data_IF_143790759238
#
_entry.id   IF_143790759238
#
_cell.length_a   1.000
_cell.length_b   1.000
_cell.length_c   1.000
_cell.angle_alpha   90.00
_cell.angle_beta   90.00
_cell.angle_gamma   90.00
#
_symmetry.space_group_name_H-M   'P 1'
#
loop_
_entity.id
_entity.type
_entity.pdbx_description
1 polymer ?
#
# COMPACT_ATOMS: atom_id res chain seq x y z
N UNK A 1 1.25 -15.75 5.31
CA UNK A 1 1.55 -15.98 3.74
C UNK A 1 3.56 -16.01 3.87
N UNK A 2 3.93 -16.94 3.48
CA UNK A 2 5.24 -16.68 3.05
C UNK A 2 6.17 -15.97 1.74
N UNK A 3 6.97 -15.15 1.90
CA UNK A 3 7.73 -14.94 1.01
C UNK A 3 8.82 -16.00 0.20
N UNK A 4 8.69 -16.37 -0.61
CA UNK A 4 10.16 -17.51 -1.07
C UNK A 4 10.59 -16.47 -2.55
N UNK A 5 11.75 -16.20 -2.20
CA UNK A 5 12.88 -15.65 -3.15
C UNK A 5 13.66 -16.86 -3.86
N UNK A 6 13.06 -17.03 -5.50
CA UNK A 6 13.55 -17.98 -6.51
C UNK A 6 15.13 -18.02 -6.34
N UNK A 7 15.66 -18.73 -6.14
CA UNK A 7 17.53 -19.52 -6.43
C UNK A 7 16.77 -19.92 -7.71
N UNK A 8 18.40 -19.82 -8.40
CA UNK A 8 19.11 -20.19 -9.62
C UNK A 8 18.87 -21.68 -9.65
N UNK A 9 18.12 -22.61 -10.73
CA UNK A 9 17.58 -23.87 -10.58
C UNK A 9 17.07 -24.08 -9.93
N UNK A 10 15.91 -23.29 -9.57
CA UNK A 10 14.40 -23.73 -8.64
C UNK A 10 13.56 -23.61 -9.70
N UNK A 11 12.26 -24.32 -9.64
CA UNK A 11 11.41 -24.76 -10.41
C UNK A 11 10.19 -24.30 -9.42
N UNK A 12 9.24 -24.15 -10.24
CA UNK A 12 7.52 -24.26 -8.91
C UNK A 12 7.28 -25.52 -8.38
N UNK A 13 8.20 -26.77 -8.85
CA UNK A 13 7.88 -28.40 -8.45
C UNK A 13 8.83 -28.32 -7.09
N UNK A 14 10.09 -27.77 -7.22
CA UNK A 14 10.61 -27.88 -6.04
C UNK A 14 10.34 -27.13 -5.03
N UNK A 15 10.11 -25.96 -5.28
CA UNK A 15 9.66 -24.75 -4.05
C UNK A 15 8.33 -25.62 -3.85
N UNK A 16 7.24 -25.68 -4.89
CA UNK A 16 5.88 -26.62 -3.71
C UNK A 16 6.44 -27.75 -3.54
N UNK A 17 7.06 -28.65 -3.35
CA UNK A 17 7.78 -30.01 -2.76
C UNK A 17 8.35 -29.52 -1.62
N UNK A 18 9.25 -28.38 -1.57
CA UNK A 18 9.39 -27.80 -0.55
C UNK A 18 8.62 -27.03 0.83
N UNK A 19 7.87 -26.95 0.76
CA UNK A 19 6.57 -25.78 1.25
C UNK A 19 5.29 -26.30 1.17
N UNK A 20 5.22 -27.88 0.80
CA UNK A 20 4.20 -29.11 0.85
C UNK A 20 2.99 -28.55 0.44
N UNK A 21 2.96 -26.96 -0.75
CA UNK A 21 1.63 -26.94 -1.34
C UNK A 21 1.10 -27.44 -2.80
N UNK A 22 0.12 -26.81 -3.12
CA UNK A 22 0.06 -27.33 -4.82
C UNK A 22 0.57 -26.23 -5.54
N UNK A 23 1.16 -26.45 -7.22
CA UNK A 23 1.62 -25.87 -7.94
C UNK A 23 0.75 -24.89 -7.85
N UNK A 24 -0.48 -25.32 -8.70
CA UNK A 24 -1.24 -24.24 -8.84
C UNK A 24 -2.12 -23.54 -8.04
N UNK A 25 -1.79 -23.61 -7.02
CA UNK A 25 -2.28 -22.47 -6.21
C UNK A 25 -1.13 -21.27 -5.92
N UNK A 26 0.06 -21.46 -6.42
CA UNK A 26 0.93 -20.84 -6.34
C UNK A 26 0.80 -20.03 -7.68
N UNK A 27 0.97 -20.86 -8.69
CA UNK A 27 0.31 -20.28 -9.82
C UNK A 27 -0.67 -19.03 -9.83
N UNK A 28 -1.68 -19.30 -9.18
CA UNK A 28 -3.06 -18.65 -9.23
C UNK A 28 -2.80 -17.19 -8.59
N UNK A 29 -2.11 -17.89 -7.19
CA UNK A 29 -2.22 -16.74 -5.79
C UNK A 29 -1.08 -15.47 -6.33
N UNK A 30 0.05 -15.86 -7.03
CA UNK A 30 0.59 -15.08 -7.97
C UNK A 30 0.88 -14.19 -9.25
N UNK A 31 -0.62 -15.24 -9.85
CA UNK A 31 -1.13 -14.78 -11.65
C UNK A 31 -0.04 -15.18 -12.15
N UNK A 32 1.26 -15.98 -12.68
CA UNK A 32 2.36 -16.65 -13.25
C UNK A 32 1.95 -17.13 -14.62
N UNK A 33 2.12 -15.95 -15.13
CA UNK A 33 1.67 -16.66 -16.95
C UNK A 33 2.64 -17.60 -17.60
N UNK A 34 4.05 -17.75 -16.81
CA UNK A 34 4.62 -18.70 -17.64
C UNK A 34 5.61 -19.76 -16.73
N UNK A 35 4.88 -20.53 -16.26
CA UNK A 35 5.34 -21.15 -14.60
C UNK A 35 6.34 -22.21 -14.67
N UNK A 36 6.54 -21.94 -16.25
CA UNK A 36 8.17 -23.06 -16.46
C UNK A 36 9.31 -22.03 -16.38
N UNK A 37 9.44 -21.25 -16.01
CA UNK A 37 10.30 -19.64 -16.62
C UNK A 37 10.23 -18.84 -15.10
N UNK A 38 11.22 -19.28 -13.87
CA UNK A 38 11.26 -18.96 -13.41
C UNK A 38 12.41 -17.69 -13.05
N UNK A 39 13.09 -16.61 -12.17
CA UNK A 39 14.11 -16.00 -12.40
C UNK A 39 14.39 -16.05 -11.59
N UNK A 40 15.90 -15.67 -10.96
CA UNK A 40 16.79 -15.63 -9.87
C UNK A 40 16.44 -14.44 -9.31
N UNK A 41 15.74 -14.30 -8.27
CA UNK A 41 15.57 -13.07 -7.29
C UNK A 41 13.52 -12.74 -7.38
N UNK A 42 13.14 -13.87 -8.23
CA UNK A 42 11.35 -13.21 -8.20
C UNK A 42 10.83 -13.48 -7.02
N UNK A 43 10.33 -13.18 -6.23
CA UNK A 43 9.61 -12.95 -5.19
C UNK A 43 7.88 -13.52 -5.34
N UNK A 44 7.56 -14.78 -4.25
CA UNK A 44 6.92 -15.45 -5.03
C UNK A 44 6.07 -15.55 -3.72
N UNK A 45 4.48 -15.51 -3.47
CA UNK A 45 3.77 -15.66 -2.75
C UNK A 45 3.63 -17.10 -1.96
N UNK A 46 3.88 -17.90 -1.30
CA UNK A 46 3.63 -19.39 -0.75
C UNK A 46 2.35 -19.42 0.02
N UNK A 47 1.20 -20.19 -0.45
CA UNK A 47 -0.27 -20.20 0.48
C UNK A 47 0.36 -21.22 1.43
N UNK A 48 1.56 -21.03 2.30
CA UNK A 48 1.60 -21.89 3.45
C UNK A 48 1.32 -21.10 5.05
N UNK A 49 1.32 -22.09 5.56
CA UNK A 49 0.95 -21.48 6.73
C UNK A 49 2.43 -20.76 7.82
N UNK A 50 2.04 -19.93 8.37
CA UNK A 50 3.14 -19.17 8.82
C UNK A 50 3.08 -17.71 8.16
N UNK A 51 4.72 -17.04 8.46
CA UNK A 51 4.56 -15.56 7.78
C UNK A 51 5.77 -15.00 7.87
N UNK A 52 6.48 -14.57 6.78
CA UNK A 52 7.73 -13.89 6.34
C UNK A 52 7.85 -12.80 7.57
N UNK A 53 8.93 -12.46 7.65
CA UNK A 53 9.59 -11.68 8.59
C UNK A 53 10.88 -10.89 7.68
N UNK A 54 10.89 -9.85 7.46
CA UNK A 54 12.23 -9.25 7.11
C UNK A 54 12.94 -8.62 8.48
N UNK A 55 14.52 -9.12 8.63
CA UNK A 55 14.96 -8.76 9.46
C UNK A 55 15.76 -7.02 9.93
N UNK A 56 15.28 -7.10 10.86
CA UNK A 56 15.80 -5.20 11.50
C UNK A 56 17.01 -5.08 11.67
N UNK A 57 17.37 -4.27 11.53
CA UNK A 57 18.69 -3.35 12.15
C UNK A 57 18.30 -3.67 13.25
N UNK A 58 19.11 -4.26 14.35
CA UNK A 58 19.11 -4.83 15.80
C UNK A 58 18.35 -5.97 16.15
N UNK A 59 18.16 -6.45 15.18
CA UNK A 59 17.48 -8.04 15.79
C UNK A 59 18.27 -8.69 16.13
N UNK A 60 17.79 -9.83 16.83
CA UNK A 60 18.38 -11.24 17.02
C UNK A 60 16.95 -12.14 16.84
N UNK A 61 17.47 -13.78 16.65
CA UNK A 61 16.63 -14.69 16.92
C UNK A 61 15.80 -14.67 18.26
N UNK A 62 16.72 -14.22 19.36
CA UNK A 62 15.61 -14.44 20.62
C UNK A 62 14.99 -12.96 20.62
N UNK A 63 15.13 -11.99 20.14
CA UNK A 63 14.15 -10.76 20.39
C UNK A 63 12.66 -10.91 19.06
N UNK A 64 12.86 -11.56 18.42
CA UNK A 64 11.79 -11.82 17.16
C UNK A 64 11.28 -13.15 17.77
N UNK A 65 11.66 -14.43 18.24
CA UNK A 65 10.95 -15.26 18.60
C UNK A 65 10.25 -14.55 19.79
N UNK A 66 10.58 -13.96 20.64
CA UNK A 66 9.88 -13.27 22.38
C UNK A 66 8.87 -12.52 21.22
N UNK A 67 8.82 -11.49 20.43
CA UNK A 67 7.82 -10.39 19.51
C UNK A 67 7.10 -11.61 18.85
N UNK A 68 7.05 -12.76 18.64
CA UNK A 68 6.64 -13.89 17.73
C UNK A 68 5.67 -14.89 18.84
N UNK A 69 5.71 -14.70 20.21
CA UNK A 69 5.45 -15.65 21.55
C UNK A 69 5.89 -17.34 20.93
N UNK A 70 7.23 -17.60 20.46
CA UNK A 70 7.95 -18.52 19.81
C UNK A 70 8.90 -18.91 20.39
N UNK A 71 9.41 -19.89 20.29
CA UNK A 71 10.87 -20.40 21.12
C UNK A 71 12.32 -20.08 19.41
N UNK A 72 13.58 -19.57 19.76
CA UNK A 72 14.58 -19.44 18.58
C UNK A 72 14.50 -20.95 18.20
N UNK A 73 14.34 -22.08 18.76
CA UNK A 73 14.21 -22.96 17.80
C UNK A 73 13.44 -23.56 17.20
N UNK A 74 12.02 -23.04 17.00
CA UNK A 74 11.08 -23.00 16.72
C UNK A 74 11.30 -22.58 15.12
N UNK A 75 11.83 -21.61 15.02
CA UNK A 75 12.21 -20.29 14.14
C UNK A 75 13.47 -21.17 13.64
N UNK A 76 14.29 -21.46 14.16
CA UNK A 76 15.44 -22.37 13.61
C UNK A 76 14.98 -23.31 12.47
N UNK A 77 14.21 -24.24 13.25
CA UNK A 77 13.66 -25.30 12.65
C UNK A 77 12.66 -25.03 11.05
N UNK A 78 12.01 -24.07 11.11
CA UNK A 78 11.54 -23.39 10.26
C UNK A 78 11.85 -22.80 9.31
N UNK A 79 13.41 -22.86 9.58
CA UNK A 79 14.38 -21.71 8.71
C UNK A 79 15.78 -23.00 8.42
N UNK A 80 15.62 -24.51 7.99
CA UNK A 80 16.76 -24.67 7.83
C UNK A 80 17.94 -24.32 7.29
N UNK A 81 18.12 -23.64 6.16
CA UNK A 81 19.08 -22.63 5.78
C UNK A 81 19.65 -21.90 6.13
N UNK A 82 18.79 -21.20 7.46
CA UNK A 82 19.19 -20.12 8.07
C UNK A 82 20.65 -20.31 9.22
N UNK A 83 21.89 -19.42 9.28
CA UNK A 83 22.44 -19.64 9.89
C UNK A 83 22.21 -18.63 11.21
N UNK A 84 22.12 -19.58 12.11
CA UNK A 84 21.51 -18.77 13.48
C UNK A 84 22.57 -17.76 14.39
N UNK A 85 23.48 -17.75 13.99
CA UNK A 85 24.85 -17.10 14.68
C UNK A 85 24.87 -15.55 13.79
N UNK A 86 24.33 -15.90 12.21
CA UNK A 86 24.71 -14.75 11.54
C UNK A 86 23.44 -14.69 10.96
N UNK A 87 22.32 -13.36 11.29
CA UNK A 87 21.70 -13.10 10.66
C UNK A 87 21.95 -11.59 10.52
N UNK A 88 21.30 -11.20 8.83
CA UNK A 88 21.33 -9.90 8.67
C UNK A 88 20.34 -9.02 8.23
N UNK A 89 20.19 -7.70 8.33
CA UNK A 89 19.24 -6.95 8.35
C UNK A 89 18.85 -7.00 6.50
N UNK A 90 17.60 -7.36 6.63
CA UNK A 90 16.85 -7.51 5.20
C UNK A 90 16.56 -8.96 4.64
N UNK A 91 17.43 -9.80 5.26
CA UNK A 91 17.48 -11.04 5.26
C UNK A 91 15.86 -11.42 5.50
N UNK A 92 15.17 -12.34 4.70
CA UNK A 92 13.79 -12.65 4.90
C UNK A 92 13.81 -14.09 5.65
N UNK A 93 12.82 -14.61 6.72
CA UNK A 93 12.50 -15.60 7.19
C UNK A 93 11.63 -15.90 7.76
N UNK A 94 10.78 -17.06 7.91
CA UNK A 94 9.86 -17.82 8.39
C UNK A 94 10.08 -17.32 9.46
N UNK A 95 8.50 -17.04 10.10
CA UNK A 95 8.09 -17.14 11.42
C UNK A 95 6.98 -18.41 11.34
N UNK A 96 7.53 -19.52 11.96
CA UNK A 96 6.21 -20.77 11.97
C UNK A 96 4.76 -19.96 13.08
N UNK A 97 3.56 -20.56 12.49
CA UNK A 97 2.89 -20.39 13.47
C UNK A 97 2.73 -21.26 14.72
N UNK A 98 2.48 -20.67 15.76
CA UNK A 98 2.15 -21.30 16.87
C UNK A 98 0.94 -22.28 17.12
N UNK A 99 1.67 -23.31 17.54
CA UNK A 99 1.16 -24.29 17.67
C UNK A 99 0.51 -24.70 19.18
N UNK A 100 -0.71 -24.84 19.62
CA UNK A 100 -1.07 -25.17 21.11
C UNK A 100 -1.59 -26.72 20.82
N UNK A 101 -1.33 -27.60 21.67
CA UNK A 101 -2.30 -29.12 22.18
C UNK A 101 -2.90 -28.97 23.20
N UNK A 102 -4.50 -28.68 22.76
CA UNK A 102 -5.54 -28.41 23.66
C UNK A 102 -5.21 -29.33 25.17
N UNK A 103 -5.53 -28.80 25.79
CA UNK A 103 -5.56 -29.34 27.36
C UNK A 103 -6.90 -29.59 28.27
N UNK A 104 -6.58 -30.52 29.19
CA UNK A 104 -8.09 -30.76 29.56
C UNK A 104 -8.45 -29.69 30.41
N UNK A 105 -10.06 -29.48 29.92
CA UNK A 105 -10.87 -28.13 30.27
C UNK A 105 -10.48 -26.95 29.99
N UNK A 106 -10.31 -26.90 28.78
CA UNK A 106 -9.85 -25.95 27.79
C UNK A 106 -11.26 -25.72 26.60
N UNK A 107 -11.66 -24.81 26.56
CA UNK A 107 -12.27 -24.13 25.71
C UNK A 107 -11.94 -23.10 24.49
N UNK A 108 -12.25 -23.38 23.28
CA UNK A 108 -11.78 -21.99 22.32
C UNK A 108 -11.78 -21.07 22.89
N UNK A 109 -13.13 -20.47 23.76
CA UNK A 109 -12.86 -19.15 24.33
C UNK A 109 -12.11 -18.58 25.38
N UNK A 110 -11.68 -19.72 26.19
CA UNK A 110 -10.36 -19.71 26.89
C UNK A 110 -9.21 -19.80 26.19
N UNK A 111 -8.87 -20.66 25.11
CA UNK A 111 -7.42 -20.13 24.81
C UNK A 111 -7.78 -19.20 23.68
N UNK A 112 -8.70 -18.33 22.86
CA UNK A 112 -8.85 -16.95 22.58
C UNK A 112 -8.11 -16.27 23.24
N UNK A 113 -8.81 -16.14 24.84
CA UNK A 113 -8.77 -15.12 25.51
C UNK A 113 -7.08 -15.06 25.87
N UNK A 114 -6.37 -16.52 26.46
CA UNK A 114 -5.04 -16.35 26.76
C UNK A 114 -4.16 -16.38 25.59
N UNK A 115 -4.58 -15.75 24.00
CA UNK A 115 -3.63 -15.85 22.89
C UNK A 115 -3.62 -14.74 22.65
N UNK A 116 -4.98 -13.63 23.15
CA UNK A 116 -5.21 -12.17 22.21
C UNK A 116 -5.40 -12.19 20.88
N UNK A 117 -6.65 -13.27 20.93
CA UNK A 117 -7.16 -13.91 19.33
C UNK A 117 -8.80 -14.45 20.04
N UNK A 118 -9.55 -14.36 18.91
CA UNK A 118 -11.21 -14.57 18.86
C UNK A 118 -11.33 -16.17 18.82
N UNK A 119 -12.22 -16.35 19.07
CA UNK A 119 -13.09 -18.11 18.95
C UNK A 119 -13.40 -18.27 17.53
N UNK A 120 -13.66 -16.89 16.88
CA UNK A 120 -13.97 -16.97 14.86
C UNK A 120 -12.98 -16.78 14.18
N UNK A 121 -11.65 -16.18 14.51
CA UNK A 121 -10.28 -16.56 14.05
C UNK A 121 -10.14 -18.10 14.56
N UNK A 122 -9.66 -18.36 15.86
CA UNK A 122 -9.50 -20.11 16.25
C UNK A 122 -10.53 -21.12 14.73
N UNK A 123 -11.78 -20.78 14.67
CA UNK A 123 -12.34 -21.84 14.12
C UNK A 123 -11.85 -21.60 12.59
N UNK A 124 -11.79 -20.47 12.13
CA UNK A 124 -11.35 -20.38 10.26
C UNK A 124 -10.19 -20.88 10.07
N UNK A 125 -8.87 -20.10 10.83
CA UNK A 125 -7.60 -20.60 10.66
C UNK A 125 -7.89 -22.10 11.35
N UNK A 126 -8.38 -22.67 11.76
CA UNK A 126 -8.06 -24.81 11.85
C UNK A 126 -9.38 -25.20 11.51
N UNK A 127 -9.99 -24.65 10.61
CA UNK A 127 -11.15 -24.82 9.52
C UNK A 127 -12.37 -25.65 10.52
N UNK A 128 -12.13 -25.42 11.54
CA UNK A 128 -13.35 -26.45 12.71
C UNK A 128 -14.68 -26.24 12.18
N UNK A 129 -14.83 -27.59 11.86
CA UNK A 129 -16.56 -27.73 11.13
C UNK A 129 -17.64 -27.75 12.31
N UNK A 130 -16.94 -27.88 13.53
CA UNK A 130 -18.26 -27.97 14.10
C UNK A 130 -17.67 -27.01 15.79
N UNK A 131 -17.83 -25.74 15.78
CA UNK A 131 -17.34 -24.84 16.19
C UNK A 131 -17.16 -24.57 18.03
N UNK A 132 -17.46 -25.66 18.57
CA UNK A 132 -17.35 -25.69 19.91
C UNK A 132 -17.06 -26.94 20.59
N UNK A 133 -15.92 -27.75 19.65
CA UNK A 133 -16.24 -29.38 20.11
C UNK A 133 -14.38 -29.41 19.63
N UNK A 134 -13.70 -29.43 20.81
CA UNK A 134 -11.98 -29.85 20.71
C UNK A 134 -11.87 -30.70 21.77
N UNK A 135 -11.35 -31.24 21.82
CA UNK A 135 -10.89 -32.44 22.68
C UNK A 135 -9.17 -32.47 22.94
N UNK A 136 -8.83 -32.98 24.51
CA UNK A 136 -7.25 -32.92 24.78
C UNK A 136 -6.34 -33.59 24.02
N UNK A 137 -5.07 -33.19 23.68
CA UNK A 137 -4.72 -33.64 22.84
C UNK A 137 -4.67 -32.87 21.78
N UNK A 138 -5.90 -32.30 21.09
CA UNK A 138 -6.24 -31.95 19.34
C UNK A 138 -4.98 -30.49 19.18
N UNK A 139 -4.41 -30.91 18.15
CA UNK A 139 -3.43 -29.88 17.40
C UNK A 139 -4.36 -28.38 17.25
N UNK A 140 -3.80 -27.27 17.82
CA UNK A 140 -4.37 -25.96 16.96
C UNK A 140 -3.31 -24.70 16.65
N UNK A 141 -3.51 -24.64 15.45
CA UNK A 141 -2.93 -23.27 15.19
C UNK A 141 -3.53 -22.06 15.41
N UNK A 142 -2.52 -21.33 16.60
CA UNK A 142 -3.01 -19.88 16.75
C UNK A 142 -3.13 -18.69 16.07
N UNK A 143 -4.01 -18.19 15.32
CA UNK A 143 -4.00 -17.32 14.59
C UNK A 143 -3.62 -15.64 15.44
N UNK A 144 -2.70 -15.09 14.18
CA UNK A 144 -2.20 -14.00 14.95
C UNK A 144 -2.75 -12.83 14.97
N UNK A 145 -3.07 -12.16 15.88
CA UNK A 145 -4.07 -10.89 15.61
C UNK A 145 -3.41 -10.03 14.71
N UNK A 146 -4.48 -9.59 13.77
CA UNK A 146 -4.45 -8.69 12.85
C UNK A 146 -4.85 -7.22 13.10
N UNK A 147 -4.17 -6.24 13.18
CA UNK A 147 -4.20 -5.00 13.55
C UNK A 147 -5.92 -4.58 11.66
N UNK A 148 -6.22 -3.65 12.32
CA UNK A 148 -7.83 -3.08 12.12
C UNK A 148 -7.40 -1.81 11.10
N UNK A 149 -7.31 -2.29 9.71
CA UNK A 149 -6.60 -0.85 9.27
C UNK A 149 -8.00 -0.46 8.00
N UNK A 150 -7.95 1.01 7.58
CA UNK A 150 -8.64 1.32 6.56
C UNK A 150 -7.69 1.00 5.36
N UNK A 151 -8.43 1.04 3.98
CA UNK A 151 -7.56 0.89 2.68
C UNK A 151 -8.65 1.98 1.81
N UNK A 152 -7.74 3.23 1.21
CA UNK A 152 -7.74 3.38 0.12
C UNK A 152 -7.18 2.90 -1.01
N UNK A 153 -7.48 3.44 -2.22
CA UNK A 153 -7.37 3.05 -3.73
C UNK A 153 -8.00 4.12 -4.53
N UNK A 154 -6.84 4.75 -5.26
CA UNK A 154 -7.38 5.64 -6.41
C UNK A 154 -7.30 4.67 -7.39
N UNK A 155 -7.67 5.54 -8.35
CA UNK A 155 -7.68 4.55 -9.70
C UNK A 155 -7.95 5.69 -11.30
N UNK A 156 -7.26 5.44 -11.82
CA UNK A 156 -7.19 6.18 -13.45
C UNK A 156 -8.12 5.18 -14.63
N UNK A 157 -8.22 4.01 -14.11
CA UNK A 157 -9.28 3.10 -15.22
C UNK A 157 -10.07 4.09 -15.55
N UNK A 158 -10.80 3.50 -16.73
CA UNK A 158 -12.35 3.67 -17.02
C UNK A 158 -13.56 3.27 -16.31
N UNK A 159 -14.42 4.06 -16.33
CA UNK A 159 -15.36 4.02 -15.42
C UNK A 159 -16.03 2.06 -15.35
N UNK A 160 -16.52 1.83 -16.24
CA UNK A 160 -16.57 0.34 -16.36
C UNK A 160 -15.38 -0.67 -15.87
N UNK A 161 -14.33 -0.36 -16.08
CA UNK A 161 -13.17 -1.38 -15.38
C UNK A 161 -12.99 -1.08 -14.48
N UNK A 162 -12.75 0.72 -13.69
CA UNK A 162 -12.73 0.29 -12.24
C UNK A 162 -13.81 0.05 -11.51
N UNK A 163 -15.05 -0.04 -12.22
CA UNK A 163 -15.96 -0.61 -11.57
C UNK A 163 -16.11 -2.27 -11.17
N UNK A 164 -15.51 -2.60 -12.37
CA UNK A 164 -15.12 -4.45 -12.27
C UNK A 164 -14.04 -4.47 -10.98
N UNK A 165 -12.95 -3.64 -11.07
CA UNK A 165 -11.78 -3.64 -10.46
C UNK A 165 -12.26 -3.72 -8.69
N UNK A 166 -13.20 -2.51 -8.82
CA UNK A 166 -13.72 -2.31 -7.20
C UNK A 166 -14.50 -3.46 -6.90
N UNK A 167 -15.33 -4.25 -7.61
CA UNK A 167 -15.84 -5.47 -7.14
C UNK A 167 -15.27 -6.95 -6.81
N UNK A 168 -14.59 -7.10 -7.52
CA UNK A 168 -13.03 -7.96 -7.26
C UNK A 168 -12.33 -7.55 -6.15
N UNK A 169 -12.01 -6.02 -5.69
CA UNK A 169 -11.01 -5.79 -4.20
C UNK A 169 -11.99 -5.29 -3.01
N UNK A 170 -13.05 -5.18 -3.29
CA UNK A 170 -13.64 -4.75 -2.26
C UNK A 170 -13.98 -5.35 -1.06
N UNK A 171 -13.64 -6.58 -0.63
CA UNK A 171 -13.32 -7.13 0.49
C UNK A 171 -12.16 -6.43 1.64
N UNK A 172 -11.35 -5.65 -0.11
CA UNK A 172 -9.97 -5.40 0.95
C UNK A 172 -9.59 -3.88 0.80
N UNK A 173 -10.72 -3.07 0.40
CA UNK A 173 -11.85 -1.38 0.48
C UNK A 173 -11.91 -1.27 1.35
N UNK A 174 -11.64 -0.07 1.90
CA UNK A 174 -12.24 1.35 2.89
C UNK A 174 -12.93 2.23 2.28
N UNK A 175 -12.18 2.66 1.23
CA UNK A 175 -12.22 3.87 0.23
C UNK A 175 -11.82 3.32 -1.71
N UNK A 176 -12.55 4.12 -2.12
CA UNK A 176 -12.05 4.18 -3.70
C UNK A 176 -12.31 5.46 -3.77
N UNK A 177 -11.33 5.87 -5.05
CA UNK A 177 -11.03 7.55 -5.28
C UNK A 177 -10.77 7.79 -6.66
N UNK A 178 -11.94 8.18 -7.52
CA UNK A 178 -11.86 8.00 -9.19
C UNK A 178 -10.86 9.24 -9.32
N UNK A 179 -9.49 9.04 -9.64
CA UNK A 179 -8.60 10.48 -10.23
C UNK A 179 -9.25 10.54 -11.43
N UNK A 180 -9.50 12.51 -11.66
CA UNK A 180 -9.61 13.26 -10.72
C UNK A 180 -10.78 14.51 -11.21
N UNK A 181 -11.55 15.04 -10.83
CA UNK A 181 -12.09 16.18 -11.13
C UNK A 181 -11.22 17.21 -10.71
N UNK A 182 -10.99 17.83 -12.06
CA UNK A 182 -10.21 19.31 -12.15
C UNK A 182 -10.74 20.51 -11.67
N UNK A 183 -10.06 21.66 -11.28
CA UNK A 183 -10.35 22.57 -10.45
C UNK A 183 -10.12 23.39 -12.18
N UNK A 184 -11.52 24.60 -11.98
CA UNK A 184 -10.92 25.79 -13.34
C UNK A 184 -11.16 27.16 -12.66
N UNK A 185 -10.34 28.13 -13.71
CA UNK A 185 -10.18 29.71 -13.13
C UNK A 185 -11.82 29.86 -12.48
N UNK A 186 -12.37 29.84 -12.88
CA UNK A 186 -14.40 29.79 -12.15
C UNK A 186 -14.64 28.98 -11.01
N UNK A 187 -13.80 28.14 -10.62
CA UNK A 187 -14.68 27.41 -9.40
C UNK A 187 -15.63 26.45 -10.02
N UNK A 188 -15.15 25.90 -11.40
CA UNK A 188 -16.24 25.23 -12.04
C UNK A 188 -15.13 24.07 -11.70
N UNK A 189 -15.40 22.14 -12.31
CA UNK A 189 -15.09 21.05 -12.20
C UNK A 189 -15.19 20.47 -13.00
N UNK A 190 -14.12 20.12 -13.83
CA UNK A 190 -13.96 19.57 -15.16
C UNK A 190 -14.90 18.23 -14.65
N UNK A 191 -15.78 17.42 -15.93
CA UNK A 191 -16.57 16.54 -15.61
C UNK A 191 -15.82 14.78 -15.87
N UNK A 192 -16.09 14.15 -14.46
CA UNK A 192 -15.48 12.74 -14.93
C UNK A 192 -16.36 11.78 -14.98
N UNK A 193 -16.93 10.68 -15.95
CA UNK A 193 -17.44 10.04 -15.69
C UNK A 193 -16.59 8.36 -14.66
N UNK A 194 -17.87 8.20 -13.88
CA UNK A 194 -17.77 7.61 -12.84
C UNK A 194 -19.12 6.94 -11.83
N UNK A 195 -20.06 7.15 -12.39
CA UNK A 195 -21.01 6.73 -12.30
C UNK A 195 -21.26 5.38 -11.48
N UNK A 196 -20.46 4.32 -12.98
CA UNK A 196 -20.69 2.67 -12.30
C UNK A 196 -19.66 2.40 -11.59
N UNK A 197 -18.42 3.14 -11.50
CA UNK A 197 -17.22 2.74 -10.41
C UNK A 197 -18.38 3.18 -9.03
N UNK A 198 -18.85 4.55 -8.82
CA UNK A 198 -19.54 4.85 -7.71
C UNK A 198 -20.59 4.28 -7.40
N UNK A 199 -21.31 3.09 -7.76
CA UNK A 199 -22.36 2.49 -7.88
C UNK A 199 -21.99 1.14 -7.31
N UNK A 200 -20.96 0.63 -8.16
CA UNK A 200 -20.18 -0.73 -7.49
C UNK A 200 -19.49 -0.49 -6.48
N UNK A 201 -18.82 0.31 -5.75
CA UNK A 201 -18.71 0.96 -4.41
C UNK A 201 -19.47 0.28 -3.40
N UNK A 202 -20.42 1.37 -3.65
CA UNK A 202 -21.79 1.37 -2.74
C UNK A 202 -22.27 -0.51 -2.55
N UNK A 203 -22.53 -0.93 -4.16
CA UNK A 203 -23.05 -2.20 -3.86
C UNK A 203 -22.10 -3.50 -3.43
N UNK A 204 -20.84 -3.57 -2.95
CA UNK A 204 -20.01 -3.90 -2.24
C UNK A 204 -18.97 -3.40 -1.42
N UNK A 205 -20.01 -2.13 -0.66
CA UNK A 205 -19.53 -1.73 0.73
C UNK A 205 -18.04 -1.16 0.91
N UNK A 206 -17.90 -0.40 -0.41
CA UNK A 206 -16.50 0.96 -0.43
C UNK A 206 -16.96 1.98 -0.72
N UNK A 207 -16.42 3.16 0.61
CA UNK A 207 -16.48 4.24 0.13
C UNK A 207 -16.33 5.10 -0.75
N UNK A 208 -17.26 5.87 -1.44
CA UNK A 208 -16.68 6.47 -2.75
C UNK A 208 -16.35 7.61 -2.20
N UNK A 209 -15.17 8.14 -2.27
CA UNK A 209 -14.42 9.97 -1.78
C UNK A 209 -14.12 10.68 -3.41
N UNK A 210 -14.47 11.37 -3.37
CA UNK A 210 -14.23 12.41 -4.59
C UNK A 210 -12.83 13.24 -4.58
N UNK A 211 -11.78 12.78 -5.52
CA UNK A 211 -10.71 13.55 -5.83
C UNK A 211 -10.82 14.75 -6.43
N UNK A 212 -10.33 15.98 -5.53
CA UNK A 212 -10.18 17.36 -6.80
C UNK A 212 -8.58 17.82 -6.99
N UNK A 213 -8.54 18.26 -7.90
CA UNK A 213 -7.40 18.83 -8.26
C UNK A 213 -6.84 19.80 -9.01
N UNK A 214 -5.86 20.44 -9.11
CA UNK A 214 -5.45 21.70 -9.56
C UNK A 214 -4.13 21.47 -10.77
N UNK A 215 -4.37 20.40 -11.17
CA UNK A 215 -3.00 20.10 -12.13
C UNK A 215 -3.48 18.76 -13.09
N UNK A 216 -2.75 19.26 -14.01
CA UNK A 216 -2.42 17.52 -14.95
C UNK A 216 -1.41 17.32 -14.96
N UNK A 217 -1.32 16.50 -16.09
CA UNK A 217 0.36 15.70 -16.31
C UNK A 217 1.19 16.81 -16.99
N UNK A 218 0.78 18.01 -17.34
CA UNK A 218 1.77 18.83 -17.93
C UNK A 218 1.73 20.24 -17.30
N UNK A 219 0.84 20.38 -16.71
CA UNK A 219 1.07 21.80 -15.76
C UNK A 219 0.81 21.34 -13.89
N UNK A 220 1.69 22.25 -13.73
CA UNK A 220 1.62 22.39 -12.39
C UNK A 220 0.87 23.16 -11.47
N UNK A 221 -0.25 23.73 -11.84
CA UNK A 221 -1.50 24.27 -11.75
C UNK A 221 -1.33 25.25 -10.47
N UNK A 222 -0.08 26.42 -10.30
CA UNK A 222 0.14 26.49 -9.33
C UNK A 222 -0.70 28.26 -9.52
N UNK A 223 -0.89 28.49 -10.61
CA UNK A 223 -1.41 29.81 -10.52
C UNK A 223 -3.03 29.65 -11.24
N UNK A 224 -3.53 28.07 -11.33
CA UNK A 224 -4.79 28.00 -11.26
C UNK A 224 -4.97 28.07 -9.79
N UNK A 225 -4.60 26.99 -8.79
CA UNK A 225 -4.65 27.34 -7.39
C UNK A 225 -4.56 28.48 -6.75
N UNK A 226 -3.61 29.54 -6.73
CA UNK A 226 -3.54 30.82 -6.36
C UNK A 226 -5.39 31.32 -6.70
N UNK A 227 -5.17 31.50 -7.85
CA UNK A 227 -6.29 31.91 -8.36
C UNK A 227 -7.67 31.63 -7.94
N UNK A 228 -8.10 30.65 -7.35
CA UNK A 228 -9.19 29.95 -6.55
C UNK A 228 -9.07 30.13 -4.69
N UNK A 229 -7.46 30.14 -4.00
CA UNK A 229 -7.19 30.14 -3.34
C UNK A 229 -7.48 32.11 -2.65
N UNK A 230 -6.90 32.76 -3.49
CA UNK A 230 -7.11 34.13 -3.33
C UNK A 230 -8.61 34.41 -3.66
N UNK A 231 -9.22 34.11 -3.85
CA UNK A 231 -10.80 34.35 -4.14
C UNK A 231 -11.93 34.15 -3.31
N UNK A 232 -12.56 34.65 -1.71
CA UNK A 232 -13.64 33.85 -1.55
C UNK A 232 -14.39 33.78 -2.53
N UNK A 233 -14.93 34.54 -3.36
CA UNK A 233 -16.21 33.87 -4.23
C UNK A 233 -16.19 32.63 -4.94
N UNK A 234 -14.97 32.74 -5.33
CA UNK A 234 -14.26 31.44 -6.27
C UNK A 234 -14.07 30.20 -5.68
N UNK A 235 -13.99 30.17 -3.81
CA UNK A 235 -13.72 29.25 -2.99
C UNK A 235 -15.50 28.84 -2.84
N UNK A 236 -16.21 29.84 -2.47
CA UNK A 236 -17.42 29.36 -2.23
C UNK A 236 -18.26 28.53 -3.48
N UNK A 237 -18.15 29.17 -4.51
CA UNK A 237 -18.50 28.78 -5.78
C UNK A 237 -18.35 27.08 -6.08
N UNK A 238 -16.99 27.14 -5.88
CA UNK A 238 -16.07 25.92 -5.76
C UNK A 238 -16.71 24.83 -4.84
N UNK A 239 -16.85 25.20 -3.63
CA UNK A 239 -17.25 23.88 -2.44
C UNK A 239 -18.85 24.12 -2.84
N UNK A 240 -19.46 24.87 -3.05
CA UNK A 240 -20.84 24.94 -3.32
C UNK A 240 -20.56 23.48 -4.78
N UNK A 241 -19.91 24.02 -5.59
CA UNK A 241 -20.21 22.67 -6.62
C UNK A 241 -19.57 21.31 -6.59
N UNK A 242 -18.63 21.51 -5.55
CA UNK A 242 -17.92 19.99 -5.40
C UNK A 242 -19.40 19.29 -4.05
N UNK A 243 -19.89 19.81 -3.24
CA UNK A 243 -20.87 19.22 -2.63
C UNK A 243 -21.95 18.87 -3.55
N UNK A 244 -22.68 20.05 -4.64
CA UNK A 244 -23.70 19.26 -5.60
C UNK A 244 -23.16 18.03 -6.20
N UNK A 245 -22.39 18.36 -6.81
CA UNK A 245 -21.80 16.84 -7.27
C UNK A 245 -21.49 15.31 -6.29
N UNK A 246 -21.54 15.43 -5.49
CA UNK A 246 -20.62 14.72 -4.04
C UNK A 246 -22.48 14.29 -3.69
N UNK A 247 -23.49 15.43 -4.03
CA UNK A 247 -24.92 15.07 -3.68
C UNK A 247 -25.71 14.27 -4.86
N UNK A 248 -25.39 14.50 -5.47
CA UNK A 248 -26.16 13.96 -7.21
C UNK A 248 -25.31 12.66 -7.62
N UNK A 249 -23.96 12.30 -7.19
CA UNK A 249 -23.55 11.19 -7.71
C UNK A 249 -23.54 9.89 -6.49
N UNK A 250 -23.71 10.73 -5.34
CA UNK A 250 -23.50 10.07 -3.84
C UNK A 250 -22.29 9.74 -3.24
N UNK A 251 -21.01 10.96 -3.43
CA UNK A 251 -19.68 10.81 -2.68
C UNK A 251 -20.00 10.43 -0.90
N UNK A 252 -19.22 10.30 -0.15
CA UNK A 252 -18.85 10.54 0.88
C UNK A 252 -18.09 11.33 1.66
N UNK A 253 -17.22 11.73 0.83
CA UNK A 253 -16.32 12.71 1.07
C UNK A 253 -15.42 13.30 0.33
N UNK A 254 -15.05 14.26 0.30
CA UNK A 254 -13.58 14.64 -0.71
C UNK A 254 -12.12 14.91 -0.08
N UNK A 255 -11.43 14.20 -0.97
CA UNK A 255 -9.67 14.91 -1.24
C UNK A 255 -9.49 15.63 -1.95
N UNK A 256 -8.83 16.87 -1.17
CA UNK A 256 -8.76 17.83 -1.87
C UNK A 256 -6.69 17.19 -2.28
N UNK A 257 -6.59 17.33 -3.57
CA UNK A 257 -4.76 17.04 -3.77
C UNK A 257 -4.81 18.00 -5.06
N UNK A 258 -4.22 19.58 -3.62
CA UNK A 258 -3.68 20.56 -4.59
C UNK A 258 -2.20 20.56 -4.34
N UNK A 259 -1.31 20.50 -5.28
CA UNK A 259 -0.12 20.17 -5.56
C UNK A 259 0.42 21.87 -5.93
N UNK A 260 1.75 21.69 -5.90
CA UNK A 260 2.32 23.05 -6.72
C UNK A 260 2.10 24.45 -6.12
N UNK A 261 1.13 23.91 -5.09
CA UNK A 261 0.53 25.65 -4.30
C UNK A 261 1.66 26.57 -4.09
N UNK A 262 1.82 27.79 -4.43
CA UNK A 262 2.71 28.91 -4.18
C UNK A 262 3.09 29.14 -3.09
N UNK A 263 4.47 29.11 -2.29
CA UNK A 263 4.77 29.02 -1.23
C UNK A 263 3.71 29.99 -0.20
N UNK A 264 3.79 31.68 -0.62
CA UNK A 264 2.88 32.47 -0.52
C UNK A 264 1.47 32.34 -0.11
N UNK A 265 0.98 31.44 -0.93
CA UNK A 265 -0.18 30.90 -0.62
C UNK A 265 -0.74 29.89 0.31
N UNK A 266 0.16 29.71 0.87
CA UNK A 266 0.22 28.27 2.43
C UNK A 266 -0.81 28.60 3.18
N UNK A 267 -1.06 29.84 3.59
CA UNK A 267 -2.53 30.18 4.48
C UNK A 267 -3.62 30.32 4.13
N UNK A 268 -3.55 30.71 2.72
CA UNK A 268 -4.20 30.56 1.64
C UNK A 268 -5.25 29.79 1.47
N UNK A 269 -4.39 28.42 1.62
CA UNK A 269 -4.67 27.13 1.73
C UNK A 269 -5.17 26.50 2.24
N UNK A 270 -4.66 26.73 3.77
CA UNK A 270 -5.11 26.23 5.31
C UNK A 270 -6.81 26.90 5.65
N UNK A 271 -6.43 28.24 5.50
CA UNK A 271 -7.97 29.28 4.80
C UNK A 271 -9.06 28.38 4.48
N UNK A 272 -8.81 28.25 3.06
CA UNK A 272 -9.72 27.23 2.47
C UNK A 272 -10.30 26.12 2.76
N UNK A 273 -8.96 25.13 3.21
CA UNK A 273 -9.44 24.01 4.32
C UNK A 273 -10.51 23.91 5.32
N UNK A 274 -10.21 24.91 6.14
CA UNK A 274 -11.27 25.28 7.08
C UNK A 274 -12.82 25.75 6.86
N UNK A 275 -12.76 26.64 5.57
CA UNK A 275 -13.91 26.66 4.99
C UNK A 275 -14.92 25.59 4.36
N UNK A 276 -13.51 24.61 3.31
CA UNK A 276 -14.16 23.18 3.64
C UNK A 276 -14.78 22.45 4.18
N UNK A 277 -13.81 22.10 5.17
CA UNK A 277 -14.51 21.60 6.97
C UNK A 277 -15.93 22.10 7.04
N UNK A 278 -15.77 23.77 7.41
CA UNK A 278 -16.73 24.06 7.84
C UNK A 278 -18.17 23.94 7.14
N UNK A 279 -18.32 23.72 6.17
CA UNK A 279 -19.09 23.61 4.52
C UNK A 279 -19.44 21.96 4.96
N UNK A 280 -18.38 21.14 4.46
CA UNK A 280 -19.01 19.56 4.13
C UNK A 280 -19.62 19.19 5.50
N UNK A 281 -18.71 19.21 6.70
CA UNK A 281 -19.22 18.34 8.03
C UNK A 281 -20.77 18.40 8.63
N UNK A 282 -20.85 19.66 8.25
CA UNK A 282 -22.90 19.91 8.66
C UNK A 282 -23.44 18.92 7.79
N UNK A 283 -23.17 18.64 6.14
CA UNK A 283 -23.89 17.37 5.68
C UNK A 283 -23.55 16.06 5.58
N UNK A 284 -22.14 15.92 6.78
CA UNK A 284 -21.85 14.82 7.15
C UNK A 284 -20.99 14.10 6.19
N UNK A 285 -20.06 14.74 5.48
CA UNK A 285 -19.21 14.59 4.43
C UNK A 285 -17.82 14.43 5.38
N UNK A 286 -16.92 13.65 4.90
CA UNK A 286 -15.94 13.91 5.80
C UNK A 286 -14.75 14.80 4.41
N UNK A 287 -14.04 15.39 4.92
CA UNK A 287 -12.60 16.36 4.20
C UNK A 287 -11.36 15.70 4.34
N UNK A 288 -10.32 15.08 3.47
CA UNK A 288 -9.14 14.77 3.42
C UNK A 288 -7.98 16.01 2.68
N UNK A 289 -7.07 15.72 2.37
CA UNK A 289 -5.89 16.41 2.06
C UNK A 289 -5.08 15.68 1.04
N UNK A 290 -4.21 15.71 0.44
CA UNK A 290 -3.28 14.87 0.07
C UNK A 290 -1.89 15.59 -0.23
N UNK A 291 -0.70 15.68 0.50
CA UNK A 291 0.41 16.34 0.46
C UNK A 291 1.72 15.30 0.23
N UNK A 292 2.76 16.71 -0.25
CA UNK A 292 3.97 15.93 -0.63
C UNK A 292 4.82 15.96 0.43
N UNK A 293 6.00 14.82 0.13
CA UNK A 293 6.29 13.69 1.18
C UNK A 293 7.59 15.35 1.91
N UNK A 294 6.78 15.57 2.72
CA UNK A 294 7.73 16.04 3.80
C UNK A 294 8.50 15.66 4.78
N UNK A 295 9.81 16.24 5.32
CA UNK A 295 11.16 15.17 6.24
C UNK A 295 11.03 16.52 7.24
N UNK A 296 10.67 17.84 6.89
CA UNK A 296 10.96 18.60 7.85
C UNK A 296 9.56 19.92 7.68
N UNK A 297 9.30 21.22 8.97
CA UNK A 297 8.35 21.95 8.42
C UNK A 297 8.89 23.02 7.92
N UNK A 298 10.51 23.21 7.72
CA UNK A 298 11.24 24.29 6.76
C UNK A 298 11.53 23.76 5.92
N UNK A 299 11.46 22.77 5.26
CA UNK A 299 11.69 21.85 3.94
C UNK A 299 11.37 22.86 2.71
N UNK A 300 11.80 23.38 1.91
CA UNK A 300 11.52 24.42 0.65
C UNK A 300 11.05 23.56 -0.57
N UNK A 301 10.66 24.38 -1.45
CA UNK A 301 10.26 24.52 -3.15
C UNK A 301 8.95 24.27 -3.18
N UNK A 302 8.34 24.66 -4.27
CA UNK A 302 7.42 24.92 -5.02
C UNK A 302 5.76 23.52 -4.31
N UNK A 303 6.79 22.30 -4.80
CA UNK A 303 5.83 21.44 -4.24
C UNK A 303 5.66 20.86 -2.68
N UNK A 304 6.31 21.79 -1.35
CA UNK A 304 6.54 21.47 -0.30
C UNK A 304 5.69 22.49 0.26
N UNK A 305 5.92 24.07 0.36
CA UNK A 305 6.20 24.59 1.15
C UNK A 305 4.49 25.16 1.31
N UNK A 306 3.44 24.79 0.65
CA UNK A 306 2.30 25.25 1.16
C UNK A 306 1.92 24.28 1.63
N UNK A 307 2.46 23.13 2.19
CA UNK A 307 1.72 21.63 2.45
C UNK A 307 1.91 22.01 4.01
N UNK A 308 0.99 22.65 4.71
CA UNK A 308 1.22 22.81 6.32
C UNK A 308 1.13 21.39 6.98
N UNK A 309 1.61 20.72 7.19
CA UNK A 309 0.99 19.42 7.71
C UNK A 309 0.36 19.80 9.43
N UNK A 310 1.25 20.70 10.03
CA UNK A 310 0.33 20.85 11.62
C UNK A 310 -1.23 21.25 11.08
N UNK A 311 -1.24 22.44 9.99
CA UNK A 311 -2.58 22.98 10.13
C UNK A 311 -3.76 21.51 9.31
N UNK A 312 -3.23 20.90 8.02
CA UNK A 312 -3.99 20.13 7.89
C UNK A 312 -4.26 18.96 8.50
N UNK A 313 -3.54 18.53 9.43
CA UNK A 313 -3.58 17.60 10.64
C UNK A 313 -4.37 18.04 11.27
N UNK A 314 -4.87 19.54 11.75
CA UNK A 314 -5.75 19.81 12.54
C UNK A 314 -6.69 20.24 12.04
N UNK A 315 -7.00 20.22 10.78
CA UNK A 315 -7.87 20.90 10.02
C UNK A 315 -9.31 19.52 9.50
N UNK A 316 -8.18 18.71 8.87
CA UNK A 316 -8.79 17.72 7.96
C UNK A 316 -9.49 16.96 8.76
N UNK A 317 -10.22 15.70 8.11
CA UNK A 317 -10.27 14.43 9.22
C UNK A 317 -9.06 12.98 9.00
N UNK A 318 -8.65 13.41 7.84
CA UNK A 318 -6.92 13.00 7.44
C UNK A 318 -6.55 13.35 6.40
N UNK A 319 -5.07 12.95 6.50
CA UNK A 319 -3.61 13.43 5.43
C UNK A 319 -3.44 12.10 4.76
N UNK A 320 -3.49 11.91 3.26
CA UNK A 320 -3.20 11.17 2.78
C UNK A 320 -1.19 12.03 2.00
N UNK A 321 -0.43 10.88 2.91
CA UNK A 321 0.97 11.32 2.44
C UNK A 321 1.27 10.86 1.06
N UNK A 322 2.06 11.65 0.05
CA UNK A 322 2.62 11.05 -1.07
C UNK A 322 3.97 10.56 -1.20
N UNK A 323 3.91 9.15 -0.31
CA UNK A 323 5.32 8.82 0.20
C UNK A 323 5.87 7.89 -1.36
N UNK A 324 5.67 8.14 -2.19
CA UNK A 324 6.32 7.90 -3.20
C UNK A 324 6.83 8.77 -4.38
N UNK A 325 7.62 8.82 -5.77
CA UNK A 325 8.03 9.46 -6.73
C UNK A 325 9.07 10.01 -6.27
N UNK A 326 10.36 9.44 -5.65
CA UNK A 326 11.45 9.44 -5.63
C UNK A 326 11.83 8.99 -6.71
N UNK A 327 12.03 7.73 -7.13
CA UNK A 327 12.52 7.76 -8.89
C UNK A 327 11.55 8.13 -9.18
N UNK A 328 11.41 9.38 -9.66
CA UNK A 328 10.54 10.52 -10.44
C UNK A 328 10.71 10.27 -11.98
N UNK A 329 9.34 9.94 -12.77
CA UNK A 329 9.65 9.66 -14.08
C UNK A 329 10.36 10.38 -15.07
N UNK A 330 10.48 11.89 -14.98
CA UNK A 330 11.12 12.77 -15.69
C UNK A 330 13.02 12.82 -14.58
N UNK A 331 13.10 12.12 -13.72
CA UNK A 331 14.27 12.18 -12.65
C UNK A 331 15.66 10.85 -13.41
N UNK A 332 16.68 10.57 -12.58
CA UNK A 332 16.99 9.38 -12.66
C UNK A 332 16.78 8.18 -12.33
N UNK A 333 17.07 6.64 -12.64
CA UNK A 333 16.26 5.62 -12.26
C UNK A 333 16.73 5.48 -10.74
N UNK A 334 16.26 4.98 -9.86
CA UNK A 334 15.83 4.91 -8.21
C UNK A 334 14.70 4.56 -7.81
N UNK A 335 14.86 3.49 -6.52
CA UNK A 335 13.40 3.14 -6.13
C UNK A 335 12.31 4.44 -6.08
N UNK A 336 11.22 4.16 -6.70
CA UNK A 336 10.19 5.21 -6.67
C UNK A 336 9.45 5.43 -5.19
N UNK A 337 9.87 4.13 -4.28
CA UNK A 337 8.96 4.59 -3.09
C UNK A 337 10.18 3.66 -2.10
N UNK A 338 11.31 4.51 -1.75
CA UNK A 338 12.32 3.61 -0.92
C UNK A 338 12.28 3.87 0.56
N UNK A 339 11.98 2.93 1.70
CA UNK A 339 11.44 2.59 2.72
C UNK A 339 12.22 3.48 4.03
N UNK A 340 13.45 3.76 3.93
CA UNK A 340 14.10 4.53 4.51
C UNK A 340 13.83 6.46 4.62
N UNK A 341 13.08 6.81 3.21
CA UNK A 341 12.46 8.28 3.14
C UNK A 341 10.92 8.16 3.58
N UNK A 342 10.15 6.88 3.16
CA UNK A 342 8.76 6.97 3.27
C UNK A 342 8.63 6.88 4.69
N UNK A 343 10.21 6.16 5.77
CA UNK A 343 10.19 6.50 7.00
C UNK A 343 9.94 7.96 8.02
N UNK A 344 11.19 8.56 7.20
CA UNK A 344 11.77 10.30 7.52
C UNK A 344 10.39 11.08 7.72
N UNK A 345 9.32 10.36 6.54
CA UNK A 345 8.25 11.69 6.39
C UNK A 345 7.11 11.05 7.12
N UNK A 346 7.00 9.88 7.93
CA UNK A 346 5.83 9.23 8.08
C UNK A 346 6.61 10.02 10.02
N UNK A 347 7.61 9.77 10.02
CA UNK A 347 8.27 10.45 11.77
C UNK A 347 8.28 12.17 11.56
N UNK A 348 8.40 12.62 10.27
CA UNK A 348 7.96 14.16 10.41
C UNK A 348 6.53 14.41 10.80
N UNK A 349 5.75 13.44 9.80
CA UNK A 349 4.51 13.65 10.24
C UNK A 349 3.62 13.60 11.60
N UNK A 350 4.09 12.25 12.17
CA UNK A 350 4.02 12.28 13.82
C UNK A 350 4.23 12.67 14.84
N UNK A 351 5.09 13.86 13.61
CA UNK A 351 5.55 15.10 15.22
C UNK A 351 4.67 16.08 15.14
N UNK A 352 3.68 16.21 14.15
CA UNK A 352 2.96 17.54 13.83
C UNK A 352 1.62 17.18 13.72
N UNK A 353 0.79 16.23 13.63
CA UNK A 353 -0.22 15.21 13.45
C UNK A 353 -0.74 13.89 14.25
N UNK A 354 -1.83 13.91 14.47
CA UNK A 354 -2.08 12.46 15.11
C UNK A 354 -2.09 11.48 14.40
N UNK A 355 -1.22 10.34 14.78
CA UNK A 355 -1.00 9.24 14.07
C UNK A 355 -2.55 8.72 13.60
N UNK A 356 -3.59 8.92 14.16
CA UNK A 356 -5.16 8.08 13.11
C UNK A 356 -5.39 8.70 11.97
N UNK A 357 -4.77 10.06 11.99
CA UNK A 357 -5.35 11.31 10.93
C UNK A 357 -3.93 10.42 9.90
N UNK A 358 -3.02 10.12 9.42
CA UNK A 358 -1.57 9.53 9.03
C UNK A 358 -2.42 8.48 8.00
N UNK A 359 -2.44 8.85 6.65
CA UNK A 359 -2.37 7.92 5.95
C UNK A 359 -1.42 7.39 4.96
N UNK A 360 -0.91 6.61 5.03
CA UNK A 360 0.52 5.94 3.94
C UNK A 360 0.00 5.77 2.71
N UNK A 361 0.48 6.73 1.63
CA UNK A 361 1.03 6.55 -0.04
C UNK A 361 2.04 5.21 -0.10
N UNK A 362 1.18 4.49 -1.22
CA UNK A 362 2.03 3.41 -1.77
C UNK A 362 1.94 2.94 -3.42
N UNK A 363 2.81 3.64 -4.12
CA UNK A 363 2.61 3.13 -5.20
C UNK A 363 2.72 1.83 -5.37
N UNK A 364 2.07 1.30 -6.59
CA UNK A 364 1.52 -0.14 -7.04
C UNK A 364 1.85 -0.73 -8.43
N UNK A 365 2.71 0.70 -8.83
CA UNK A 365 3.60 0.38 -10.51
C UNK A 365 5.08 0.24 -10.36
N UNK A 366 5.61 -0.11 -11.58
CA UNK A 366 7.11 -0.15 -11.62
C UNK A 366 7.40 0.91 -12.82
N UNK A 367 8.40 1.04 -13.04
CA UNK A 367 9.22 2.16 -14.21
C UNK A 367 10.69 1.42 -14.70
N UNK A 368 10.59 2.07 -15.88
CA UNK A 368 11.73 1.58 -17.00
C UNK A 368 12.47 2.98 -17.67
N UNK A 369 13.90 2.79 -17.33
CA UNK A 369 14.75 3.79 -17.52
C UNK A 369 15.40 3.34 -18.54
N UNK A 370 15.63 4.08 -19.75
CA UNK A 370 16.90 4.25 -21.15
C UNK A 370 18.10 4.32 -19.49
N UNK A 371 19.41 4.06 -20.34
CA UNK A 371 20.49 3.82 -19.78
C UNK A 371 21.41 4.34 -20.77
N UNK A 372 22.57 5.24 -20.78
CA UNK A 372 22.21 6.08 -19.45
C UNK A 372 21.39 7.10 -20.19
N UNK A 373 20.82 7.74 -18.73
CA UNK A 373 19.59 8.76 -18.03
C UNK A 373 19.67 10.02 -19.02
N UNK A 374 19.21 11.04 -19.56
CA UNK A 374 19.22 12.05 -20.19
C UNK A 374 17.96 12.77 -19.58
N UNK A 375 18.53 14.02 -18.23
CA UNK A 375 17.76 14.72 -18.09
C UNK A 375 16.26 15.00 -19.02
N UNK A 376 15.00 14.62 -18.23
CA UNK A 376 13.67 15.40 -18.88
C UNK A 376 13.56 14.14 -19.32
N UNK A 377 14.03 13.11 -19.70
CA UNK A 377 13.51 11.96 -20.24
C UNK A 377 12.75 11.39 -19.44
N UNK A 378 11.77 10.37 -20.12
CA UNK A 378 10.51 9.78 -19.30
C UNK A 378 11.01 8.19 -19.50
N UNK A 379 10.38 7.72 -17.88
CA UNK A 379 10.86 6.63 -17.95
C UNK A 379 9.41 5.71 -18.30
N UNK A 380 9.16 4.79 -19.14
CA UNK A 380 7.97 3.96 -18.92
C UNK A 380 7.38 3.61 -17.77
N UNK A 381 6.54 3.93 -17.19
CA UNK A 381 5.43 3.37 -16.04
C UNK A 381 4.49 2.34 -16.47
N UNK A 382 4.47 1.02 -15.42
CA UNK A 382 4.03 -0.30 -15.99
C UNK A 382 3.81 -1.10 -14.54
N UNK A 383 2.87 -2.17 -15.21
CA UNK A 383 2.51 -3.13 -13.62
C UNK A 383 3.68 -3.90 -13.21
N UNK A 384 3.98 -4.62 -11.91
CA UNK A 384 4.87 -5.30 -11.39
C UNK A 384 4.82 -6.91 -12.01
N UNK A 385 3.89 -6.97 -12.18
CA UNK A 385 3.74 -8.37 -13.25
C UNK A 385 4.32 -8.17 -14.54
N UNK A 386 4.40 -7.07 -14.84
CA UNK A 386 4.90 -6.78 -16.82
C UNK A 386 6.75 -7.13 -16.13
N UNK A 387 7.06 -6.05 -14.89
CA UNK A 387 8.72 -5.95 -14.79
C UNK A 387 9.15 -7.62 -14.23
N UNK A 388 8.43 -8.27 -13.90
CA UNK A 388 8.78 -9.86 -13.94
C UNK A 388 8.44 -10.54 -15.47
N UNK A 389 7.72 -10.00 -16.09
CA UNK A 389 7.72 -10.32 -17.49
C UNK A 389 8.95 -9.98 -18.30
N UNK A 390 9.06 -9.11 -18.37
CA UNK A 390 10.40 -8.24 -18.83
C UNK A 390 11.79 -8.93 -18.21
N UNK A 391 11.65 -9.36 -16.88
CA UNK A 391 13.45 -9.79 -16.51
C UNK A 391 13.04 -10.96 -17.07
N UNK A 392 11.94 -12.33 -17.17
CA UNK A 392 11.99 -13.46 -17.92
C UNK A 392 12.28 -12.99 -19.23
N UNK A 393 11.99 -12.13 -20.11
CA UNK A 393 12.05 -12.16 -21.71
C UNK A 393 13.77 -12.25 -21.64
N UNK A 394 14.37 -10.89 -21.08
CA UNK A 394 15.30 -10.75 -20.94
C UNK A 394 16.73 -11.35 -20.00
N UNK A 395 16.29 -12.25 -19.35
CA UNK A 395 17.14 -13.43 -18.74
C UNK A 395 17.94 -12.48 -17.27
N UNK A 396 16.78 -11.23 -17.32
CA UNK A 396 17.39 -10.35 -16.45
C UNK A 396 17.63 -11.14 -14.61
N UNK A 397 18.47 -11.70 -13.81
CA UNK A 397 18.21 -11.29 -12.57
C UNK A 397 17.27 -10.69 -11.85
N UNK A 398 16.76 -10.56 -10.73
CA UNK A 398 16.00 -9.56 -10.14
C UNK A 398 17.09 -9.44 -8.87
N UNK A 399 17.54 -7.98 -8.53
CA UNK A 399 18.00 -7.82 -7.29
C UNK A 399 17.25 -7.31 -6.80
N UNK A 400 17.39 -7.26 -5.25
CA UNK A 400 17.08 -6.08 -3.92
C UNK A 400 17.62 -5.56 -3.67
N UNK A 401 17.60 -4.03 -3.50
CA UNK A 401 18.16 -2.70 -2.33
C UNK A 401 18.12 -3.29 -0.89
N UNK A 402 18.62 -3.33 -0.36
CA UNK A 402 17.94 -3.71 1.31
C UNK A 402 17.73 -2.54 1.60
N UNK A 403 18.37 -1.19 1.25
CA UNK A 403 18.31 0.02 2.12
C UNK A 403 17.02 0.69 1.64
N UNK A 404 16.79 0.78 0.10
CA UNK A 404 14.77 1.35 -0.18
C UNK A 404 14.16 0.17 -0.19
N UNK A 405 14.77 -1.04 0.05
CA UNK A 405 13.67 -2.05 0.28
C UNK A 405 12.32 -2.45 -0.72
N UNK A 406 13.56 -2.07 -1.65
CA UNK A 406 13.04 -2.50 -3.33
C UNK A 406 13.72 -3.57 -4.43
N UNK A 407 13.07 -4.16 -4.88
CA UNK A 407 13.16 -4.63 -6.32
C UNK A 407 13.83 -4.07 -7.23
N UNK A 408 14.73 -4.48 -7.94
CA UNK A 408 15.48 -3.47 -9.51
C UNK A 408 15.88 -4.60 -10.08
N UNK A 409 16.46 -4.73 -11.43
CA UNK A 409 17.06 -4.88 -12.29
C UNK A 409 17.59 -4.24 -13.69
N UNK A 410 18.35 -4.58 -14.45
CA UNK A 410 19.12 -4.33 -15.75
C UNK A 410 18.61 -5.05 -16.90
N UNK A 411 18.56 -4.52 -18.10
CA UNK A 411 18.80 -5.49 -18.96
C UNK A 411 19.08 -4.19 -20.53
N UNK A 412 19.54 -5.57 -21.74
CA UNK A 412 19.98 -4.79 -22.67
C UNK A 412 19.16 -5.15 -23.80
N UNK A 413 18.00 -4.01 -24.81
CA UNK A 413 16.95 -4.61 -25.38
C UNK A 413 17.63 -5.11 -26.93
N UNK A 414 16.76 -5.41 -27.79
CA UNK A 414 17.02 -5.92 -28.96
C UNK A 414 17.79 -4.88 -30.17
N UNK A 415 17.61 -3.51 -29.51
CA UNK A 415 18.35 -2.67 -30.31
C UNK A 415 19.56 -1.95 -29.41
N UNK A 416 20.56 -3.13 -28.66
CA UNK A 416 21.07 -2.71 -27.69
C UNK A 416 21.49 -1.53 -26.91
N UNK A 417 19.86 -1.00 -26.63
CA UNK A 417 20.07 0.26 -25.59
C UNK A 417 19.85 -0.59 -24.23
N UNK A 418 20.29 -0.32 -23.28
CA UNK A 418 20.35 -0.45 -21.95
C UNK A 418 18.99 0.05 -21.30
N UNK A 419 18.51 -0.60 -20.07
CA UNK A 419 17.44 -0.34 -19.21
C UNK A 419 17.53 -1.04 -17.53
N UNK A 420 16.89 -0.30 -17.23
CA UNK A 420 17.18 0.11 -15.30
C UNK A 420 15.87 -0.07 -14.84
N UNK A 421 15.07 -0.83 -14.45
CA UNK A 421 13.64 -1.34 -14.00
C UNK A 421 13.84 -1.47 -12.48
N UNK A 422 12.51 -0.35 -11.69
CA UNK A 422 12.29 -0.48 -10.55
C UNK A 422 11.32 -0.80 -10.18
N UNK A 423 10.78 -1.76 -9.28
CA UNK A 423 9.37 -1.85 -9.51
C UNK A 423 9.11 -2.45 -8.23
N UNK A 424 7.95 -3.04 -7.57
CA UNK A 424 7.68 -3.25 -5.62
C UNK A 424 7.16 -4.92 -6.15
N UNK A 425 7.61 -5.75 -5.13
CA UNK A 425 7.11 -7.10 -4.51
C UNK A 425 6.75 -7.78 -3.66
N UNK A 426 6.22 -8.75 -3.22
CA UNK A 426 6.01 -9.75 -2.00
C UNK A 426 6.89 -8.93 -0.96
N UNK A 427 8.35 -8.44 -1.15
CA UNK A 427 9.85 -8.29 -0.06
C UNK A 427 9.36 -7.06 0.10
N UNK A 428 8.95 -6.21 -0.61
CA UNK A 428 8.73 -4.69 -0.50
C UNK A 428 7.33 -4.07 -0.23
N UNK A 429 6.49 -4.79 -0.60
CA UNK A 429 5.00 -4.34 -0.11
C UNK A 429 5.00 -5.07 1.86
N UNK A 430 5.53 -5.90 1.69
CA UNK A 430 5.72 -6.66 3.48
C UNK A 430 6.84 -5.57 4.33
N UNK A 431 7.76 -5.51 4.03
CA UNK A 431 8.46 -4.13 4.52
C UNK A 431 7.83 -2.95 4.72
N UNK A 432 6.51 -2.66 3.88
CA UNK A 432 5.97 -1.12 4.06
C UNK A 432 4.49 -1.43 5.11
N UNK A 433 4.58 -2.72 4.90
CA UNK A 433 3.16 -3.46 5.97
C UNK A 433 3.52 -3.30 7.68
N UNK A 434 5.17 -3.65 7.06
CA UNK A 434 5.80 -3.28 8.71
C UNK A 434 5.87 -2.00 8.94
N UNK A 435 6.07 -0.95 8.48
CA UNK A 435 6.45 0.04 9.06
C UNK A 435 4.97 0.48 9.23
N UNK A 436 3.75 0.54 8.40
CA UNK A 436 2.37 0.49 8.82
C UNK A 436 2.42 0.20 10.26
N UNK A 437 2.75 -0.95 10.71
CA UNK A 437 2.24 -1.60 12.06
C UNK A 437 3.30 -1.01 13.21
N UNK A 438 4.51 -0.36 12.72
CA UNK A 438 5.86 0.23 13.49
C UNK A 438 4.97 1.26 14.09
N UNK A 439 5.05 2.20 13.06
CA UNK A 439 4.04 3.29 13.23
C UNK A 439 2.51 3.46 13.72
N UNK A 440 1.67 2.33 13.66
CA UNK A 440 -0.03 2.17 14.36
C UNK A 440 -0.37 2.99 13.43
N UNK A 441 -0.28 3.25 12.28
CA UNK A 441 -0.67 3.88 10.56
C UNK A 441 -2.11 3.51 10.78
N UNK A 442 -2.66 4.02 10.43
CA UNK A 442 -4.14 3.58 10.46
C UNK A 442 -4.99 3.18 9.22
N UNK A 443 -4.10 3.88 8.03
CA UNK A 443 -4.50 3.42 6.81
C UNK A 443 -3.07 3.28 5.87
N UNK A 444 -3.24 2.34 4.43
CA UNK A 444 -2.76 2.45 3.11
C UNK A 444 -3.65 2.69 2.50
N UNK A 445 -3.22 3.65 1.41
CA UNK A 445 -3.68 4.59 0.51
C UNK A 445 -2.75 4.47 -0.87
N UNK A 446 -3.56 3.33 -1.83
CA UNK A 446 -2.68 2.78 -2.95
C UNK A 446 -2.77 3.97 -4.22
N UNK A 447 -1.83 3.97 -4.94
CA UNK A 447 -2.06 4.85 -6.35
C UNK A 447 -0.85 4.04 -7.44
N UNK A 448 -1.94 3.55 -8.37
CA UNK A 448 -3.07 3.42 -8.78
C UNK A 448 -3.42 2.19 -9.34
N UNK A 449 -4.95 2.09 -8.57
CA UNK A 449 -5.12 0.58 -9.39
C UNK A 449 -5.79 0.69 -10.82
N UNK A 450 -5.33 -0.62 -11.46
CA UNK A 450 -4.83 -0.49 -13.01
C UNK A 450 -3.87 -1.38 -13.24
N UNK A 451 -2.59 -1.93 -12.71
CA UNK A 451 -1.62 -2.19 -12.24
C UNK A 451 -1.89 -2.87 -11.84
N UNK A 452 -1.67 -4.77 -12.28
CA UNK A 452 -1.71 -5.85 -11.68
C UNK A 452 -0.55 -6.30 -10.41
N UNK A 453 -0.61 -6.48 -9.27
CA UNK A 453 -0.09 -6.89 -8.03
C UNK A 453 -0.49 -7.44 -7.27
N UNK A 454 -0.90 -9.12 -7.46
CA UNK A 454 -1.61 -9.56 -6.64
C UNK A 454 -0.93 -10.00 -5.51
N UNK A 455 0.13 -10.24 -5.52
CA UNK A 455 0.84 -10.46 -4.05
C UNK A 455 0.91 -9.25 -2.92
N UNK A 456 0.32 -7.86 -3.59
CA UNK A 456 0.21 -6.85 -2.43
C UNK A 456 -1.26 -7.43 -2.01
N UNK A 457 -2.54 -8.18 -3.06
CA UNK A 457 -3.02 -8.12 -2.10
C UNK A 457 -3.56 -8.89 -0.96
N UNK A 458 -2.90 -10.44 -1.45
CA UNK A 458 -2.63 -11.17 -0.74
C UNK A 458 -2.11 -11.18 0.40
N UNK A 459 -0.66 -10.53 0.47
CA UNK A 459 -0.07 -10.07 1.93
C UNK A 459 -1.06 -9.13 2.81
N UNK A 460 -1.78 -8.48 2.17
CA UNK A 460 -3.18 -7.11 2.47
C UNK A 460 -3.46 -7.92 3.88
N UNK A 461 -4.06 -8.63 3.05
CA UNK A 461 -5.28 -9.61 3.21
C UNK A 461 -4.61 -10.41 4.26
N UNK A 462 -3.52 -11.29 4.45
CA UNK A 462 -2.66 -12.09 5.60
C UNK A 462 -2.64 -11.03 6.42
N UNK A 463 -1.76 -9.56 6.22
CA UNK A 463 -1.13 -8.61 7.55
C UNK A 463 -2.81 -8.12 8.14
N UNK A 464 -3.78 -7.75 7.29
CA UNK A 464 -4.64 -7.15 8.28
C UNK A 464 -5.58 -6.94 8.19
N UNK A 465 -6.72 -6.88 8.81
CA UNK A 465 -8.09 -6.35 8.85
C UNK A 465 -8.81 -5.73 8.31
N UNK A 466 -9.64 -5.44 7.50
CA UNK A 466 -9.61 -4.37 6.75
C UNK A 466 -11.13 -3.80 6.74
N UNK A 467 -10.99 -2.28 7.68
CA UNK A 467 -12.47 -1.69 7.96
C UNK A 467 -13.62 -1.27 7.17
N UNK A 468 -14.41 -2.15 7.21
CA UNK A 468 -15.36 -1.39 6.74
C UNK A 468 -16.46 -0.17 7.18
N UNK A 469 -17.20 0.57 6.70
CA UNK A 469 -17.39 1.79 6.94
C UNK A 469 -19.22 1.96 6.56
#
# INVERSE_FOLDING_TARGET
MIIHVVRSGETLWTIAGYYNVNIQTIIELNQIEEPNLLVNGQALIIPAVGSSYVIKAGDTLWTIATQFGLSVQAIIAANPLLNPNLIYPGETIIIPPIHYVVQPQDTLWHIANRFGTTVEALVAENQLSNGNLIYPGYPLIIPRPRPVIEVNAYTYQEDQDAAQTIASLSPLLTYMSPFAYMITETGELEPVEDELTIAAAWQNQVIPMMAVTNFTATEAGSNLAHTILASADLQEQLLTNIVTIMREKGYSGVNIDFENVLPDDRELYNQFLERAVARLHPDGYFVSTTVAPKTSGAQAGLLYEAHDYEAHGRIVDFVILMTYEWGYRLGPPQAISPLSNMRQVVEYALSVMPPEKVFLGFQIYARDWLIPHVEGQEAETFSPQEAVQRAIRYRAPIHYDALAQSPFFRYTDENGQAHEVWFEDARSAQAKFDLIKEFQLRVVSYWALGYPYPQNWALLEANFTIRKR
#
